data_IF_802070772396
#
_entry.id   IF_802070772396
#
_cell.length_a   1.000
_cell.length_b   1.000
_cell.length_c   1.000
_cell.angle_alpha   90.00
_cell.angle_beta   90.00
_cell.angle_gamma   90.00
#
_symmetry.space_group_name_H-M   'P 1'
#
loop_
_entity.id
_entity.type
_entity.pdbx_description
1 polymer ?
#
# COMPACT_ATOMS: atom_id res chain seq x y z
N UNK A 1 5.53 53.24 -16.33
CA UNK A 1 4.52 53.19 -16.54
C UNK A 1 4.30 51.68 -15.79
N UNK A 2 2.82 52.03 -14.94
CA UNK A 2 2.41 51.16 -14.25
C UNK A 2 1.16 50.17 -15.41
N UNK A 3 1.66 49.43 -16.27
CA UNK A 3 0.82 48.31 -17.13
C UNK A 3 -0.17 47.69 -16.24
N UNK A 4 -1.49 48.36 -16.67
CA UNK A 4 -2.88 48.00 -16.24
C UNK A 4 -2.98 47.08 -16.25
N UNK A 5 -3.58 46.53 -15.05
CA UNK A 5 -4.38 44.58 -15.04
C UNK A 5 -5.38 44.38 -16.27
N UNK A 6 -5.73 43.61 -17.02
CA UNK A 6 -6.47 43.84 -17.92
C UNK A 6 -8.14 43.62 -16.97
N UNK A 7 -9.74 44.16 -17.69
CA UNK A 7 -10.58 44.17 -16.68
C UNK A 7 -11.20 42.61 -17.15
N UNK A 8 -11.80 42.15 -16.30
CA UNK A 8 -12.42 41.11 -15.94
C UNK A 8 -13.34 40.77 -17.68
N UNK A 9 -14.14 42.07 -17.61
CA UNK A 9 -14.55 41.38 -19.64
C UNK A 9 -13.66 41.56 -20.22
N UNK A 10 -12.60 41.78 -20.46
CA UNK A 10 -11.29 41.63 -21.63
C UNK A 10 -10.96 40.37 -21.75
N UNK A 11 -10.69 39.75 -20.24
CA UNK A 11 -10.20 38.97 -20.02
C UNK A 11 -11.08 37.39 -20.40
N UNK A 12 -12.81 37.55 -19.91
CA UNK A 12 -13.35 36.68 -20.66
C UNK A 12 -13.61 36.99 -22.28
N UNK A 13 -13.47 38.26 -22.83
CA UNK A 13 -13.65 37.68 -24.25
C UNK A 13 -12.39 37.54 -25.09
N UNK A 14 -11.43 37.36 -24.57
CA UNK A 14 -10.12 36.95 -24.93
C UNK A 14 -9.95 35.64 -24.86
N UNK A 15 -10.64 34.57 -23.55
CA UNK A 15 -11.36 33.45 -23.50
C UNK A 15 -12.22 32.55 -24.49
N UNK A 16 -12.75 33.55 -24.52
CA UNK A 16 -13.87 33.13 -25.48
C UNK A 16 -13.41 32.79 -27.03
N UNK A 17 -12.54 33.78 -27.45
CA UNK A 17 -11.98 33.98 -28.46
C UNK A 17 -10.88 32.73 -28.76
N UNK A 18 -10.19 32.57 -27.49
CA UNK A 18 -8.91 31.64 -27.49
C UNK A 18 -9.50 30.54 -26.14
N UNK A 19 -10.27 29.44 -26.44
CA UNK A 19 -10.55 28.36 -26.11
C UNK A 19 -9.61 27.69 -25.07
N UNK A 20 -8.50 27.12 -25.84
CA UNK A 20 -7.56 26.19 -25.33
C UNK A 20 -6.36 26.84 -24.89
N UNK A 21 -6.52 28.32 -25.08
CA UNK A 21 -5.85 29.25 -24.33
C UNK A 21 -5.03 28.57 -22.79
N UNK A 22 -3.42 28.72 -22.72
CA UNK A 22 -2.99 27.96 -21.25
C UNK A 22 -2.88 29.63 -20.63
N UNK A 23 -2.39 29.19 -19.16
CA UNK A 23 -2.15 30.55 -18.15
C UNK A 23 -0.94 31.46 -18.92
N UNK A 24 -0.50 30.51 -19.37
CA UNK A 24 0.84 30.98 -20.15
C UNK A 24 0.61 32.07 -20.96
N UNK A 25 0.26 31.65 -22.20
CA UNK A 25 -0.56 32.34 -23.01
C UNK A 25 -1.58 33.55 -22.80
N UNK A 26 -2.05 33.61 -22.22
CA UNK A 26 -2.90 34.73 -20.89
C UNK A 26 -2.09 35.73 -20.60
N UNK A 27 -1.01 35.19 -19.76
CA UNK A 27 -0.59 36.39 -19.30
C UNK A 27 0.13 36.71 -20.38
N UNK A 28 0.81 36.46 -21.51
CA UNK A 28 1.74 36.67 -22.35
C UNK A 28 0.92 37.80 -23.34
N UNK A 29 -0.30 37.18 -23.47
CA UNK A 29 -1.20 38.22 -24.33
C UNK A 29 -1.33 39.61 -23.81
N UNK A 30 -1.56 39.41 -22.35
CA UNK A 30 -1.59 40.93 -21.63
C UNK A 30 -0.18 41.68 -21.31
N UNK A 31 0.76 40.75 -21.21
CA UNK A 31 2.07 41.29 -21.10
C UNK A 31 2.19 41.50 -19.45
N UNK A 32 1.63 40.38 -18.76
CA UNK A 32 1.50 40.07 -17.33
C UNK A 32 2.89 39.27 -16.88
N UNK A 33 3.77 40.30 -15.63
CA UNK A 33 5.03 39.62 -15.14
C UNK A 33 5.06 39.45 -13.77
N UNK A 34 6.05 39.10 -12.84
CA UNK A 34 6.50 38.60 -11.34
C UNK A 34 4.60 39.01 -11.22
N UNK A 35 4.65 39.35 -9.37
CA UNK A 35 4.12 39.51 -8.74
C UNK A 35 2.35 39.72 -9.63
N UNK A 36 2.00 40.60 -11.08
CA UNK A 36 0.95 40.85 -11.13
C UNK A 36 0.25 38.77 -11.83
N UNK A 37 1.20 38.18 -11.45
CA UNK A 37 0.62 36.65 -12.15
C UNK A 37 -0.43 36.44 -10.98
N UNK A 38 -0.15 36.71 -9.40
CA UNK A 38 -0.87 36.85 -8.47
C UNK A 38 -2.36 37.15 -8.94
N UNK A 39 -2.54 38.35 -9.17
CA UNK A 39 -3.83 38.94 -9.58
C UNK A 39 -4.64 38.47 -10.67
N UNK A 40 -4.07 38.21 -11.82
CA UNK A 40 -4.26 37.07 -12.93
C UNK A 40 -5.05 36.02 -12.00
N UNK A 41 -4.30 35.03 -11.43
CA UNK A 41 -5.01 34.34 -10.56
C UNK A 41 -6.33 34.10 -9.99
N UNK A 42 -5.95 35.53 -9.06
CA UNK A 42 -7.35 35.73 -8.71
C UNK A 42 -8.61 36.20 -9.38
N UNK A 43 -7.98 36.53 -10.72
CA UNK A 43 -8.88 36.91 -11.42
C UNK A 43 -10.14 35.74 -12.18
N UNK A 44 -9.17 34.89 -12.52
CA UNK A 44 -8.87 33.34 -13.00
C UNK A 44 -10.41 32.68 -12.05
N UNK A 45 -9.97 32.56 -10.95
CA UNK A 45 -10.91 31.91 -9.88
C UNK A 45 -11.84 32.65 -10.31
N UNK A 46 -12.37 34.12 -10.15
CA UNK A 46 -13.33 34.28 -10.03
C UNK A 46 -14.88 34.52 -11.46
N UNK A 47 -13.75 34.02 -12.82
CA UNK A 47 -14.23 33.61 -13.85
C UNK A 47 -14.82 32.13 -13.65
N UNK A 48 -13.64 31.66 -13.50
CA UNK A 48 -14.16 30.09 -12.86
C UNK A 48 -15.48 29.44 -12.02
N UNK A 49 -15.53 30.50 -10.88
CA UNK A 49 -16.91 30.78 -10.23
C UNK A 49 -18.36 31.02 -11.10
N UNK A 50 -17.95 31.54 -11.91
CA UNK A 50 -19.35 32.16 -13.08
C UNK A 50 -19.49 30.64 -14.27
N UNK A 51 -19.05 29.69 -14.28
CA UNK A 51 -19.21 28.14 -14.71
C UNK A 51 -18.19 28.87 -16.38
N UNK A 52 -17.23 29.74 -16.63
CA UNK A 52 -16.65 29.58 -17.66
C UNK A 52 -15.50 28.78 -17.76
N UNK A 53 -15.32 27.45 -17.96
CA UNK A 53 -13.96 26.66 -18.48
C UNK A 53 -14.28 25.80 -19.45
N UNK A 54 -13.06 25.21 -20.61
CA UNK A 54 -13.63 24.51 -21.48
C UNK A 54 -13.36 22.70 -20.70
N UNK A 55 -14.06 21.72 -20.72
CA UNK A 55 -14.25 20.38 -20.31
C UNK A 55 -13.20 19.68 -20.93
N UNK A 56 -12.40 19.20 -20.53
CA UNK A 56 -11.87 18.21 -20.88
C UNK A 56 -12.30 16.77 -20.82
N UNK A 57 -12.33 16.29 -21.83
CA UNK A 57 -13.09 14.84 -21.95
C UNK A 57 -12.60 13.66 -21.15
N UNK A 58 -13.25 13.21 -20.11
CA UNK A 58 -13.06 12.19 -19.63
C UNK A 58 -12.68 11.07 -20.01
N UNK A 59 -11.57 10.53 -19.79
CA UNK A 59 -10.58 8.97 -20.05
C UNK A 59 -11.99 8.18 -19.79
N UNK A 60 -12.29 7.00 -20.51
CA UNK A 60 -13.51 6.19 -20.29
C UNK A 60 -13.12 4.79 -19.12
N UNK A 61 -12.93 5.41 -18.04
CA UNK A 61 -12.46 4.02 -17.54
C UNK A 61 -12.76 4.81 -15.86
N UNK A 62 -13.36 3.98 -14.66
CA UNK A 62 -12.84 4.31 -13.53
C UNK A 62 -12.44 3.43 -12.49
N UNK A 63 -11.41 4.15 -12.15
CA UNK A 63 -9.98 3.51 -10.83
C UNK A 63 -11.22 2.90 -10.07
N UNK A 64 -10.23 1.58 -9.71
CA UNK A 64 -10.80 1.16 -8.17
C UNK A 64 -10.82 2.17 -7.14
N UNK A 65 -11.42 2.01 -6.19
CA UNK A 65 -11.78 2.75 -4.84
C UNK A 65 -9.78 2.21 -4.45
N UNK A 66 -9.14 1.63 -4.39
CA UNK A 66 -7.85 1.25 -4.13
C UNK A 66 -7.14 0.78 -4.77
N UNK A 67 -5.76 1.53 -5.25
CA UNK A 67 -5.21 1.23 -6.50
C UNK A 67 -3.91 1.13 -6.51
N UNK A 68 -3.05 0.94 -6.34
CA UNK A 68 -1.40 1.08 -7.10
C UNK A 68 -1.17 2.08 -7.82
N UNK A 69 -0.62 3.26 -6.83
CA UNK A 69 -0.61 4.53 -7.66
C UNK A 69 1.41 4.61 -7.92
N UNK A 70 2.06 5.18 -8.89
CA UNK A 70 3.26 5.06 -9.04
C UNK A 70 3.11 7.38 -9.22
N UNK A 71 4.09 7.60 -8.33
CA UNK A 71 4.16 9.11 -7.60
C UNK A 71 5.22 9.66 -8.89
N UNK A 72 4.62 10.79 -9.35
CA UNK A 72 5.44 11.52 -10.54
C UNK A 72 6.01 12.80 -10.15
N UNK A 73 6.22 12.92 -8.15
CA UNK A 73 7.05 13.95 -8.32
C UNK A 73 6.26 14.96 -7.87
N UNK A 74 6.88 16.23 -6.96
CA UNK A 74 6.22 17.40 -6.57
C UNK A 74 5.99 17.92 -8.12
N UNK A 75 4.87 18.78 -8.23
CA UNK A 75 5.33 20.24 -8.82
C UNK A 75 5.70 21.01 -8.46
N UNK A 76 5.74 22.03 -9.33
CA UNK A 76 6.12 23.93 -8.53
C UNK A 76 5.97 24.58 -7.40
N UNK A 77 4.50 23.92 -7.05
CA UNK A 77 3.47 24.89 -6.31
C UNK A 77 3.96 23.18 -5.26
N UNK A 78 4.20 22.21 -5.11
CA UNK A 78 4.73 21.67 -3.89
C UNK A 78 3.44 20.19 -4.16
N UNK A 79 2.43 20.25 -4.68
CA UNK A 79 1.64 18.81 -4.92
C UNK A 79 2.53 17.52 -5.72
N UNK A 80 2.01 16.41 -4.93
CA UNK A 80 1.97 15.22 -5.71
C UNK A 80 1.09 14.91 -6.06
N UNK A 81 1.63 14.50 -7.32
CA UNK A 81 0.80 13.65 -8.04
C UNK A 81 1.52 12.23 -8.38
N UNK A 82 -0.15 11.31 -8.46
CA UNK A 82 0.40 10.47 -9.34
C UNK A 82 -0.57 9.65 -10.36
N UNK A 83 0.00 8.52 -11.37
CA UNK A 83 -0.16 7.36 -11.91
C UNK A 83 -0.98 5.89 -11.56
N UNK A 84 -1.76 5.43 -12.08
CA UNK A 84 -2.18 3.95 -11.89
C UNK A 84 -1.04 3.40 -12.54
N UNK A 85 -0.14 2.56 -11.89
CA UNK A 85 0.40 1.78 -12.13
C UNK A 85 -0.05 0.87 -13.30
N UNK A 86 -1.55 -0.01 -13.29
CA UNK A 86 -2.25 -0.76 -14.01
C UNK A 86 -3.51 0.46 -14.67
N UNK A 87 -3.62 0.55 -15.66
CA UNK A 87 -4.96 0.97 -16.17
C UNK A 87 -5.38 0.53 -17.39
N UNK A 88 -6.66 -0.14 -17.27
CA UNK A 88 -7.61 -0.83 -18.06
C UNK A 88 -8.64 0.12 -18.84
N UNK A 89 -8.82 1.23 -18.67
CA UNK A 89 -9.34 2.09 -19.43
C UNK A 89 -8.76 2.83 -20.91
N UNK A 90 -10.76 3.21 -21.41
CA UNK A 90 -10.15 3.77 -22.53
C UNK A 90 -9.29 4.92 -22.55
N UNK A 91 -8.23 5.31 -23.22
CA UNK A 91 -7.21 6.49 -23.31
C UNK A 91 -6.32 7.01 -22.19
N UNK A 92 -5.60 8.14 -21.63
CA UNK A 92 -4.57 8.27 -21.29
C UNK A 92 -5.42 7.84 -19.59
N UNK A 93 -4.10 7.32 -18.74
CA UNK A 93 -4.02 6.83 -17.65
C UNK A 93 -4.50 8.46 -16.92
N UNK A 94 -5.43 8.04 -16.13
CA UNK A 94 -6.03 9.60 -15.22
C UNK A 94 -5.08 10.02 -14.03
N UNK A 95 -4.75 11.30 -13.71
CA UNK A 95 -4.09 11.86 -12.81
C UNK A 95 -4.53 11.64 -11.27
N UNK A 96 -3.69 11.51 -10.34
CA UNK A 96 -4.35 11.25 -9.10
C UNK A 96 -3.27 12.41 -8.10
N UNK A 97 -4.42 13.33 -7.45
CA UNK A 97 -3.46 13.88 -6.87
C UNK A 97 -3.70 13.58 -5.29
N UNK A 98 -2.45 13.31 -4.86
CA UNK A 98 -2.05 12.33 -3.37
C UNK A 98 -2.27 13.65 -2.30
N UNK A 99 -2.85 13.18 -1.45
CA UNK A 99 -3.32 13.87 -0.02
C UNK A 99 -1.81 13.27 0.83
N UNK A 100 -0.77 13.81 0.98
CA UNK A 100 0.42 12.92 1.31
C UNK A 100 1.21 13.63 2.44
N UNK A 101 2.00 13.03 3.43
CA UNK A 101 3.32 13.77 3.57
C UNK A 101 4.24 14.38 2.77
N UNK A 102 5.22 14.81 3.34
CA UNK A 102 6.10 15.45 1.89
C UNK A 102 7.31 14.51 1.79
N UNK A 103 7.19 13.03 2.10
CA UNK A 103 8.46 12.17 2.29
C UNK A 103 8.03 10.97 0.81
N UNK A 104 7.15 11.65 -0.06
CA UNK A 104 7.01 10.53 -1.16
C UNK A 104 7.62 11.50 -2.38
N UNK A 105 8.89 10.36 -2.93
CA UNK A 105 9.87 10.56 -4.35
C UNK A 105 8.76 10.58 -5.24
N UNK A 106 9.31 10.85 -6.14
CA UNK A 106 8.93 10.62 -7.86
C UNK A 106 9.74 9.56 -7.98
N UNK A 107 8.77 8.57 -8.45
CA UNK A 107 9.55 6.69 -9.13
C UNK A 107 8.84 5.84 -7.63
N UNK A 108 8.23 6.62 -6.19
CA UNK A 108 7.67 5.44 -5.42
C UNK A 108 6.79 5.23 -5.77
N UNK A 109 6.07 4.14 -5.30
CA UNK A 109 5.14 3.63 -5.65
C UNK A 109 4.22 3.41 -4.33
N UNK A 110 2.83 3.68 -4.19
CA UNK A 110 1.73 3.93 -3.08
C UNK A 110 0.49 3.03 -3.65
N UNK A 111 0.10 2.46 -2.25
CA UNK A 111 -1.32 2.26 -1.97
C UNK A 111 -2.31 2.89 -1.78
N UNK A 112 -3.25 3.60 -2.62
CA UNK A 112 -4.34 4.70 -2.45
C UNK A 112 -4.89 4.47 -2.44
N UNK A 113 -6.27 4.98 -1.26
CA UNK A 113 -7.69 5.11 -1.98
C UNK A 113 -7.70 6.29 -2.63
N UNK A 114 -8.63 5.81 -3.75
CA UNK A 114 -8.79 6.91 -4.56
C UNK A 114 -10.43 7.08 -4.72
N UNK A 115 -10.81 8.40 -4.72
CA UNK A 115 -12.01 8.93 -4.73
C UNK A 115 -11.91 10.06 -5.98
N UNK A 116 -13.43 9.82 -7.03
CA UNK A 116 -13.33 10.46 -7.91
C UNK A 116 -13.74 12.12 -7.86
N UNK A 117 -12.81 13.31 -7.79
CA UNK A 117 -12.57 14.47 -7.55
C UNK A 117 -11.97 14.77 -8.56
N UNK A 118 -12.47 15.85 -9.39
CA UNK A 118 -11.79 16.43 -10.74
C UNK A 118 -11.42 17.91 -10.00
N UNK A 119 -10.47 17.53 -10.33
CA UNK A 119 -9.62 19.56 -9.89
C UNK A 119 -9.26 19.64 -11.73
N UNK A 120 -8.63 20.90 -11.91
CA UNK A 120 -7.89 21.29 -12.84
C UNK A 120 -6.74 20.46 -13.61
N UNK A 121 -5.87 19.64 -12.81
CA UNK A 121 -4.91 19.01 -13.59
C UNK A 121 -4.58 17.46 -12.77
N UNK A 122 -6.11 17.15 -12.18
CA UNK A 122 -6.47 15.65 -12.42
C UNK A 122 -7.79 15.05 -11.89
N UNK A 123 -8.15 14.02 -12.13
CA UNK A 123 -9.37 13.27 -11.78
C UNK A 123 -10.06 12.63 -10.66
N UNK A 124 -9.12 11.98 -10.33
CA UNK A 124 -9.29 11.87 -8.62
C UNK A 124 -8.01 11.95 -7.77
N UNK A 125 -8.95 12.27 -6.52
CA UNK A 125 -7.97 12.37 -4.88
C UNK A 125 -7.52 11.32 -4.53
N UNK A 126 -6.15 10.83 -3.85
CA UNK A 126 -5.71 9.59 -3.66
C UNK A 126 -5.48 9.88 -2.31
N UNK A 127 -6.13 9.33 -1.11
CA UNK A 127 -5.41 9.10 0.26
C UNK A 127 -4.79 7.84 0.37
N UNK A 128 -2.96 8.31 0.43
CA UNK A 128 -2.48 7.64 0.64
C UNK A 128 -2.56 6.65 1.98
N UNK A 129 -2.37 5.19 1.85
CA UNK A 129 -2.41 4.16 2.88
C UNK A 129 -1.22 3.59 3.01
N UNK A 130 -0.38 3.50 2.03
CA UNK A 130 1.01 3.21 2.62
C UNK A 130 1.67 2.97 1.14
N UNK A 131 3.13 3.31 1.52
CA UNK A 131 4.56 3.00 0.21
C UNK A 131 4.44 2.06 -0.02
N UNK A 132 5.15 1.23 -0.92
CA UNK A 132 5.05 0.33 -2.22
C UNK A 132 6.00 0.16 -2.75
N UNK A 133 6.85 -0.95 -2.39
CA UNK A 133 8.37 -1.47 -2.88
C UNK A 133 9.20 -1.35 -2.05
N UNK A 134 8.69 -1.05 -0.67
CA UNK A 134 10.00 -0.92 0.22
C UNK A 134 9.62 -2.29 1.31
N UNK A 135 9.63 -3.09 0.77
CA UNK A 135 10.39 -4.56 1.65
C UNK A 135 11.68 -4.60 1.24
N UNK A 136 12.73 -3.49 1.59
CA UNK A 136 14.28 -4.04 1.53
C UNK A 136 14.54 -5.79 2.10
N UNK A 137 15.95 -5.88 1.26
CA UNK A 137 15.73 -7.27 2.03
C UNK A 137 16.58 -7.20 3.00
N UNK A 138 15.55 -7.52 3.95
CA UNK A 138 15.89 -7.64 5.65
C UNK A 138 17.65 -8.52 5.94
N UNK A 139 18.33 -8.28 6.77
CA UNK A 139 19.13 -9.13 7.12
C UNK A 139 19.17 -9.35 8.41
N UNK A 140 19.23 -10.59 8.72
CA UNK A 140 19.28 -11.05 9.74
C UNK A 140 20.49 -11.51 10.85
N UNK A 141 20.83 -10.60 11.39
CA UNK A 141 22.33 -11.46 12.17
C UNK A 141 22.85 -10.53 13.68
N UNK A 142 23.71 -11.10 14.08
CA UNK A 142 24.49 -10.62 15.13
C UNK A 142 25.17 -9.34 15.12
N UNK A 143 25.09 -8.10 15.62
CA UNK A 143 25.58 -6.97 15.64
C UNK A 143 27.00 -7.07 16.72
N UNK A 144 28.05 -6.53 15.92
CA UNK A 144 29.36 -6.87 16.44
C UNK A 144 29.71 -4.97 16.33
N UNK A 145 30.16 -4.58 17.80
CA UNK A 145 30.60 -3.60 17.63
C UNK A 145 32.36 -3.21 17.45
N UNK A 146 32.55 -1.94 17.18
CA UNK A 146 34.06 -1.72 16.36
C UNK A 146 34.31 -0.69 16.84
N UNK A 147 35.54 0.06 16.83
CA UNK A 147 35.67 1.45 17.00
C UNK A 147 35.58 2.49 15.87
N UNK A 148 35.06 2.41 14.84
CA UNK A 148 34.37 3.17 13.94
C UNK A 148 33.28 2.39 13.56
N UNK A 149 31.96 2.24 14.61
CA UNK A 149 30.41 1.57 14.24
C UNK A 149 30.24 -0.02 14.77
N UNK A 150 30.32 -0.84 13.54
CA UNK A 150 30.03 -2.16 14.00
C UNK A 150 30.25 -2.88 12.55
N UNK A 151 29.82 -3.78 12.63
CA UNK A 151 29.70 -5.23 11.39
C UNK A 151 28.03 -6.04 12.17
N UNK A 152 27.70 -6.41 11.28
CA UNK A 152 26.61 -7.26 11.10
C UNK A 152 26.92 -8.68 10.68
N UNK A 153 27.13 -9.82 11.36
CA UNK A 153 27.96 -11.25 11.07
C UNK A 153 26.23 -11.95 11.02
N UNK A 154 25.79 -12.28 9.50
CA UNK A 154 24.35 -12.80 9.58
C UNK A 154 24.48 -14.27 10.12
N UNK A 155 22.98 -14.36 10.12
CA UNK A 155 22.77 -16.06 11.15
C UNK A 155 22.21 -17.11 9.67
N UNK A 156 22.67 -16.54 8.53
CA UNK A 156 22.15 -17.47 7.30
C UNK A 156 23.59 -17.88 6.69
N UNK A 157 24.24 -19.39 6.60
CA UNK A 157 24.79 -19.94 6.05
C UNK A 157 24.93 -19.58 4.62
N UNK A 158 24.25 -19.16 3.92
CA UNK A 158 24.29 -18.81 2.87
C UNK A 158 25.01 -17.66 2.83
N UNK A 159 25.24 -16.70 3.26
CA UNK A 159 26.04 -15.36 3.11
C UNK A 159 27.40 -15.13 4.10
N UNK A 160 28.05 -15.31 3.57
CA UNK A 160 29.58 -15.20 4.23
C UNK A 160 30.31 -13.98 4.39
N UNK A 161 29.26 -12.95 4.14
CA UNK A 161 29.94 -11.89 3.99
C UNK A 161 29.41 -10.59 5.44
N UNK A 162 30.22 -10.35 6.41
CA UNK A 162 29.76 -9.22 7.07
C UNK A 162 29.02 -7.90 6.20
N UNK A 163 28.58 -7.24 7.16
CA UNK A 163 27.92 -6.15 6.42
C UNK A 163 28.59 -4.97 7.99
N UNK A 164 29.20 -3.91 6.96
CA UNK A 164 29.54 -2.94 7.71
C UNK A 164 28.51 -2.01 7.97
N UNK A 165 28.19 -1.34 8.99
CA UNK A 165 27.37 -0.06 9.59
C UNK A 165 28.13 0.69 10.39
N UNK A 166 28.26 1.79 9.84
CA UNK A 166 28.55 3.24 10.25
C UNK A 166 28.41 4.04 11.83
N UNK A 167 28.99 4.15 12.78
CA UNK A 167 28.76 4.71 13.27
C UNK A 167 26.92 5.46 13.85
N UNK A 168 26.52 6.48 13.26
CA UNK A 168 25.43 6.56 12.89
C UNK A 168 24.47 5.21 12.12
N UNK A 169 24.78 4.76 11.35
CA UNK A 169 24.06 3.36 11.08
C UNK A 169 23.24 2.58 12.31
N UNK A 170 24.13 2.49 12.75
CA UNK A 170 24.01 1.03 14.22
C UNK A 170 22.77 1.50 14.80
N UNK A 171 21.35 2.14 15.14
CA UNK A 171 20.64 1.86 15.37
C UNK A 171 21.06 2.39 17.03
N UNK A 172 22.18 2.49 18.15
CA UNK A 172 22.06 2.03 18.99
C UNK A 172 22.12 1.05 19.44
N UNK A 173 22.43 -0.22 18.31
CA UNK A 173 22.97 -2.05 18.75
C UNK A 173 23.67 -1.93 19.69
N UNK A 174 23.80 -2.74 20.75
CA UNK A 174 24.61 -3.24 21.56
C UNK A 174 25.17 -4.63 20.84
N UNK A 175 26.53 -4.66 21.36
CA UNK A 175 27.78 -5.86 20.82
C UNK A 175 27.14 -7.21 21.32
N UNK A 176 26.87 -8.12 20.42
CA UNK A 176 26.47 -9.28 20.32
C UNK A 176 24.78 -9.27 20.30
N UNK A 177 23.79 -7.75 20.24
CA UNK A 177 22.48 -7.96 20.13
C UNK A 177 22.34 -8.49 18.48
N UNK A 178 20.85 -9.28 18.73
CA UNK A 178 20.35 -9.45 17.63
C UNK A 178 19.68 -8.02 16.65
N UNK A 179 19.85 -7.87 15.54
CA UNK A 179 19.71 -6.87 15.06
C UNK A 179 19.12 -7.54 13.42
N UNK A 180 17.97 -6.79 13.29
CA UNK A 180 17.55 -6.57 11.58
C UNK A 180 18.17 -5.65 11.41
N UNK A 181 18.40 -5.50 9.69
CA UNK A 181 19.41 -4.43 9.03
C UNK A 181 18.93 -4.96 7.72
N UNK A 182 19.32 -3.46 7.23
CA UNK A 182 18.83 -3.05 5.50
C UNK A 182 20.08 -2.70 4.57
N UNK A 183 19.89 -3.31 3.69
CA UNK A 183 21.46 -2.54 2.90
C UNK A 183 20.87 -1.58 2.16
N UNK A 184 22.44 -0.81 2.41
CA UNK A 184 22.18 0.74 2.22
C UNK A 184 23.07 0.68 1.03
N UNK A 185 22.46 0.29 -0.51
CA UNK A 185 23.15 0.15 -1.49
C UNK A 185 24.58 -0.72 -1.91
N UNK A 186 24.71 -0.74 -3.00
CA UNK A 186 26.07 -1.85 -3.38
C UNK A 186 27.16 -1.19 -3.37
N UNK A 187 27.95 -1.24 -2.22
CA UNK A 187 29.68 -0.50 -2.09
C UNK A 187 30.37 -1.16 -3.65
N UNK A 188 30.69 0.13 -4.14
CA UNK A 188 31.74 -0.30 -5.14
C UNK A 188 33.00 -1.25 -5.25
N UNK A 189 33.99 -1.00 -3.85
CA UNK A 189 34.59 -1.54 -3.32
C UNK A 189 34.29 -1.76 -1.63
N UNK A 190 35.13 -3.25 -0.72
CA UNK A 190 34.68 -3.57 -0.01
C UNK A 190 33.55 -3.91 0.46
N UNK A 191 33.02 -4.56 2.02
CA UNK A 191 32.38 -4.97 2.71
C UNK A 191 31.11 -4.48 2.30
N UNK A 192 30.05 -5.12 1.69
CA UNK A 192 28.78 -4.30 1.64
C UNK A 192 28.60 -3.91 2.92
N UNK A 193 27.56 -1.98 3.22
CA UNK A 193 27.04 -1.27 3.67
C UNK A 193 25.78 -1.91 4.65
N UNK A 194 25.11 -1.57 5.11
CA UNK A 194 23.44 -1.76 5.97
C UNK A 194 23.15 -0.66 7.01
N UNK A 195 22.03 -0.43 7.10
CA UNK A 195 21.95 0.23 8.88
C UNK A 195 21.14 -0.72 9.51
N UNK A 196 21.21 -0.73 10.99
CA UNK A 196 20.42 -1.18 11.53
C UNK A 196 18.80 -0.71 11.71
N UNK A 197 17.98 -1.59 10.99
CA UNK A 197 16.77 -1.17 11.11
C UNK A 197 15.73 -1.69 12.28
N UNK A 198 16.43 -2.70 13.02
CA UNK A 198 15.22 -2.81 14.13
C UNK A 198 16.24 -3.24 15.23
N UNK A 199 16.10 -3.56 16.19
CA UNK A 199 17.12 -4.20 17.57
C UNK A 199 16.13 -5.25 18.05
N UNK A 200 16.32 -6.46 18.18
CA UNK A 200 15.42 -7.38 18.53
C UNK A 200 16.35 -7.81 19.57
N UNK A 201 17.37 -7.37 20.35
CA UNK A 201 17.89 -7.65 21.82
C UNK A 201 18.50 -9.07 21.60
N UNK A 202 18.35 -10.12 22.87
CA UNK A 202 19.27 -10.80 23.01
C UNK A 202 18.80 -11.70 22.19
N UNK A 203 20.00 -13.21 21.40
CA UNK A 203 19.93 -13.48 20.54
C UNK A 203 19.17 -15.39 21.06
N UNK A 204 19.14 -15.46 22.56
CA UNK A 204 18.79 -15.94 23.37
C UNK A 204 17.46 -16.41 23.50
N UNK A 205 16.47 -15.33 23.32
CA UNK A 205 15.29 -14.52 23.91
C UNK A 205 14.46 -15.46 23.01
N UNK A 206 13.20 -16.11 23.65
CA UNK A 206 12.25 -16.65 22.54
C UNK A 206 11.75 -16.39 21.57
N UNK A 207 11.53 -14.60 21.75
CA UNK A 207 11.07 -14.34 20.47
C UNK A 207 12.07 -14.05 19.10
N UNK A 208 13.16 -14.24 19.64
CA UNK A 208 14.31 -13.97 18.49
C UNK A 208 14.49 -15.94 18.52
N UNK A 209 14.44 -16.27 18.59
CA UNK A 209 14.66 -17.77 18.27
C UNK A 209 13.55 -18.44 17.07
N UNK A 210 12.17 -17.56 17.44
CA UNK A 210 11.61 -17.49 15.94
C UNK A 210 11.76 -17.04 15.02
N UNK A 211 12.43 -15.28 15.04
CA UNK A 211 12.57 -14.99 13.89
C UNK A 211 13.92 -15.40 13.28
N UNK A 212 14.89 -16.21 14.04
CA UNK A 212 15.73 -16.64 13.60
C UNK A 212 15.80 -17.88 12.63
N UNK A 213 14.12 -18.60 12.82
CA UNK A 213 13.64 -19.50 12.38
C UNK A 213 12.98 -19.68 10.94
N UNK A 214 12.33 -18.44 10.74
CA UNK A 214 11.99 -17.39 10.13
C UNK A 214 12.68 -17.38 9.09
N UNK A 215 14.13 -16.80 9.24
CA UNK A 215 15.05 -16.15 8.22
C UNK A 215 15.52 -17.37 7.59
N UNK A 216 16.12 -18.37 8.84
CA UNK A 216 17.51 -19.80 8.51
C UNK A 216 16.66 -20.57 7.58
N UNK A 217 15.04 -20.32 7.28
CA UNK A 217 14.46 -21.22 6.63
C UNK A 217 13.83 -21.00 5.21
N UNK A 218 14.21 -19.66 5.29
CA UNK A 218 13.35 -18.63 4.31
C UNK A 218 12.12 -18.86 4.05
N UNK A 219 11.23 -18.45 5.50
CA UNK A 219 9.89 -18.67 5.73
C UNK A 219 9.59 -17.29 5.44
N UNK A 220 8.63 -16.62 3.71
CA UNK A 220 7.80 -15.61 3.66
C UNK A 220 6.98 -14.98 5.24
N UNK A 221 7.41 -14.15 5.67
CA UNK A 221 6.65 -13.42 7.08
C UNK A 221 6.21 -12.53 6.58
N UNK A 222 6.39 -11.77 5.14
CA UNK A 222 6.11 -10.42 4.71
C UNK A 222 4.97 -10.69 3.21
N UNK A 223 4.04 -10.26 2.93
CA UNK A 223 3.22 -10.27 1.86
C UNK A 223 3.32 -9.13 1.30
N UNK A 224 3.66 -9.06 -0.46
CA UNK A 224 3.89 -8.27 -1.21
C UNK A 224 2.61 -7.39 -1.29
N UNK A 225 2.93 -6.48 -1.34
CA UNK A 225 2.10 -5.17 -1.72
C UNK A 225 0.97 -5.28 -2.44
N UNK A 226 1.03 -5.96 -3.59
CA UNK A 226 -0.07 -6.43 -4.48
C UNK A 226 -0.95 -7.12 -3.89
N UNK A 227 -0.60 -7.89 -3.56
CA UNK A 227 -1.19 -9.16 -2.73
C UNK A 227 -2.30 -8.48 -1.49
N UNK A 228 -1.84 -7.30 -0.65
CA UNK A 228 -2.36 -6.54 0.61
C UNK A 228 -2.91 -5.94 -0.24
N UNK A 229 -3.09 -5.17 -1.17
CA UNK A 229 -4.41 -4.43 -1.97
C UNK A 229 -5.18 -5.07 -2.29
N UNK A 230 -4.90 -6.73 -2.74
CA UNK A 230 -6.34 -7.20 -3.25
C UNK A 230 -6.85 -7.95 -2.37
N UNK A 231 -6.33 -8.34 -0.84
CA UNK A 231 -7.01 -8.57 0.25
C UNK A 231 -7.90 -7.13 1.00
N UNK A 232 -7.67 -6.46 0.94
CA UNK A 232 -7.60 -4.85 1.32
C UNK A 232 -9.17 -4.66 0.55
N UNK A 233 -8.61 -5.36 -0.45
CA UNK A 233 -10.08 -4.66 -2.17
C UNK A 233 -11.27 -5.44 -1.85
N UNK A 234 -11.18 -6.96 -0.59
CA UNK A 234 -12.36 -7.52 -0.77
C UNK A 234 -13.92 -7.21 0.26
N UNK A 235 -14.60 -7.69 -0.36
CA UNK A 235 -15.94 -7.16 0.57
C UNK A 235 -16.83 -8.77 0.70
N UNK A 236 -17.56 -8.18 2.07
CA UNK A 236 -18.43 -9.48 1.99
C UNK A 236 -19.38 -10.06 1.04
N UNK A 237 -19.45 -11.14 0.67
CA UNK A 237 -19.69 -11.70 -0.45
C UNK A 237 -21.40 -11.93 -0.60
N UNK A 238 -22.31 -11.33 -1.70
CA UNK A 238 -23.31 -11.13 -1.48
C UNK A 238 -23.98 -13.15 -1.62
N UNK A 239 -25.45 -13.68 -0.90
CA UNK A 239 -25.62 -14.35 -0.55
C UNK A 239 -26.21 -15.24 -2.15
N UNK A 240 -26.33 -14.64 -2.89
CA UNK A 240 -26.49 -15.06 -4.45
C UNK A 240 -27.34 -16.03 -4.73
N UNK A 241 -26.73 -17.55 -5.29
CA UNK A 241 -27.52 -18.27 -5.40
C UNK A 241 -27.29 -19.29 -4.61
N UNK A 242 -26.80 -18.67 -3.12
CA UNK A 242 -26.23 -19.93 -2.26
C UNK A 242 -27.42 -20.24 -1.27
N UNK A 243 -27.70 -21.55 -0.70
CA UNK A 243 -28.61 -21.56 0.09
C UNK A 243 -28.44 -21.46 1.15
N UNK A 244 -29.38 -20.55 1.78
CA UNK A 244 -29.71 -19.85 3.04
C UNK A 244 -29.71 -20.94 4.41
N UNK A 245 -28.50 -20.49 5.09
CA UNK A 245 -28.59 -21.41 6.35
C UNK A 245 -28.80 -20.87 7.49
N UNK A 246 -28.84 -19.78 7.74
CA UNK A 246 -28.72 -18.45 8.86
C UNK A 246 -29.27 -19.21 9.70
N UNK A 247 -30.56 -19.98 9.93
CA UNK A 247 -31.45 -20.40 11.15
C UNK A 247 -30.96 -21.70 11.37
N UNK A 248 -30.23 -22.28 10.72
CA UNK A 248 -29.13 -23.29 11.00
C UNK A 248 -28.36 -22.90 12.26
N UNK A 249 -28.44 -23.80 13.56
CA UNK A 249 -27.52 -23.22 14.93
C UNK A 249 -26.20 -24.14 14.96
N UNK A 250 -25.42 -23.59 13.59
CA UNK A 250 -23.64 -23.77 13.55
C UNK A 250 -23.35 -23.41 15.06
N UNK A 251 -22.13 -23.73 15.17
CA UNK A 251 -21.18 -23.51 16.06
C UNK A 251 -20.03 -24.12 15.99
N UNK A 252 -18.93 -22.66 16.21
CA UNK A 252 -17.45 -22.81 16.27
C UNK A 252 -17.10 -23.89 17.35
N UNK A 253 -15.71 -24.78 17.45
CA UNK A 253 -15.04 -24.92 18.71
C UNK A 253 -13.84 -25.01 18.52
N UNK A 254 -13.08 -23.88 19.24
CA UNK A 254 -11.59 -23.25 18.68
C UNK A 254 -11.24 -23.12 20.19
N UNK A 255 -9.75 -22.73 20.20
CA UNK A 255 -9.15 -22.12 20.96
C UNK A 255 -9.38 -21.05 21.56
N UNK A 256 -9.23 -20.28 22.74
CA UNK A 256 -9.71 -19.06 23.53
C UNK A 256 -9.08 -17.93 22.84
N UNK A 257 -8.02 -18.35 21.80
CA UNK A 257 -6.91 -16.99 20.99
C UNK A 257 -7.25 -17.55 19.96
N UNK A 258 -7.88 -18.19 19.75
CA UNK A 258 -8.15 -17.93 17.80
C UNK A 258 -8.62 -17.53 17.27
N UNK A 259 -8.76 -16.94 16.22
CA UNK A 259 -9.10 -16.05 15.26
C UNK A 259 -9.23 -15.82 14.21
N UNK A 260 -8.99 -17.24 13.62
CA UNK A 260 -9.62 -17.55 12.30
C UNK A 260 -10.01 -19.20 12.32
N UNK A 261 -11.98 -18.59 12.45
CA UNK A 261 -12.97 -19.85 12.45
C UNK A 261 -13.00 -20.60 11.31
N UNK A 262 -12.33 -21.38 10.79
CA UNK A 262 -12.22 -22.47 9.65
C UNK A 262 -13.37 -23.38 9.14
N UNK A 263 -14.24 -23.71 10.14
CA UNK A 263 -15.07 -24.64 10.64
C UNK A 263 -16.35 -24.25 11.51
N UNK A 264 -17.58 -24.70 11.24
CA UNK A 264 -18.48 -24.68 11.85
C UNK A 264 -19.87 -26.15 11.90
N UNK A 265 -20.06 -26.28 12.82
CA UNK A 265 -20.68 -27.38 12.99
C UNK A 265 -22.11 -27.64 13.76
N UNK A 266 -23.06 -28.64 12.91
CA UNK A 266 -24.28 -28.38 13.71
C UNK A 266 -24.58 -29.77 13.35
N UNK A 267 -24.93 -30.84 14.41
CA UNK A 267 -25.89 -32.32 14.50
C UNK A 267 -27.03 -32.18 14.66
N UNK A 268 -28.29 -32.74 14.14
CA UNK A 268 -29.19 -33.22 14.24
C UNK A 268 -29.47 -34.62 14.34
N UNK A 269 -30.67 -35.39 15.07
CA UNK A 269 -31.39 -36.38 15.31
C UNK A 269 -32.17 -36.81 13.83
N UNK A 270 -31.82 -37.57 12.95
CA UNK A 270 -32.84 -38.04 12.11
C UNK A 270 -33.23 -39.42 12.18
N UNK A 271 -34.11 -40.08 12.68
CA UNK A 271 -34.61 -41.43 12.79
C UNK A 271 -33.51 -41.90 14.09
N UNK A 272 -32.98 -43.05 13.51
CA UNK A 272 -31.91 -43.53 14.08
C UNK A 272 -31.16 -43.26 14.31
N UNK A 273 -30.21 -42.03 13.52
CA UNK A 273 -29.08 -41.71 13.53
C UNK A 273 -29.17 -40.15 13.35
N UNK A 274 -28.06 -39.37 12.49
CA UNK A 274 -28.08 -38.30 12.76
C UNK A 274 -27.37 -37.70 11.05
N UNK A 275 -27.81 -36.57 11.08
CA UNK A 275 -27.42 -35.48 10.01
C UNK A 275 -26.65 -34.81 10.64
N UNK A 276 -25.15 -34.73 10.63
CA UNK A 276 -23.85 -34.22 10.52
C UNK A 276 -23.53 -33.02 9.52
N UNK A 277 -23.87 -31.47 9.52
CA UNK A 277 -23.44 -30.05 9.03
C UNK A 277 -22.28 -29.92 9.15
N UNK A 278 -21.37 -29.75 8.55
CA UNK A 278 -19.84 -28.98 8.36
C UNK A 278 -19.57 -28.16 7.45
N UNK A 279 -20.18 -27.08 8.23
CA UNK A 279 -19.97 -26.14 7.44
C UNK A 279 -18.06 -24.77 7.14
N UNK A 280 -17.43 -24.99 6.36
CA UNK A 280 -16.30 -24.44 6.14
C UNK A 280 -16.08 -23.56 5.36
N UNK A 281 -15.64 -22.22 5.94
CA UNK A 281 -14.94 -20.92 4.89
C UNK A 281 -15.01 -21.11 3.56
N UNK A 282 -15.46 -20.32 3.22
CA UNK A 282 -15.36 -20.23 1.63
C UNK A 282 -14.23 -19.44 0.94
N UNK A 283 -13.04 -19.70 1.10
CA UNK A 283 -11.72 -19.16 0.91
C UNK A 283 -11.41 -19.32 -0.33
N UNK A 284 -12.06 -20.29 -1.75
CA UNK A 284 -11.82 -20.08 -2.54
C UNK A 284 -13.29 -18.57 -3.25
N UNK A 285 -13.97 -18.53 -2.69
CA UNK A 285 -14.75 -17.23 -2.94
C UNK A 285 -13.74 -15.82 -2.71
N UNK A 286 -12.91 -15.55 -2.25
CA UNK A 286 -11.87 -14.58 -2.42
C UNK A 286 -10.48 -14.88 -2.72
N UNK A 287 -9.96 -15.87 -2.81
CA UNK A 287 -8.88 -16.60 -3.22
C UNK A 287 -9.04 -17.08 -4.26
N UNK A 288 -8.88 -16.61 -6.02
CA UNK A 288 -9.73 -16.92 -6.75
C UNK A 288 -8.00 -17.37 -7.80
N UNK A 289 -7.79 -18.95 -8.39
CA UNK A 289 -6.72 -18.90 -9.19
C UNK A 289 -6.39 -18.29 -10.24
N UNK A 290 -4.84 -17.88 -10.45
CA UNK A 290 -4.26 -16.93 -11.14
C UNK A 290 -4.14 -15.69 -10.78
N UNK A 291 -5.10 -15.34 -9.21
CA UNK A 291 -4.91 -13.89 -8.44
C UNK A 291 -3.42 -13.87 -8.15
N UNK A 292 -3.33 -12.76 -7.26
CA UNK A 292 -1.85 -12.50 -6.48
C UNK A 292 -2.43 -13.00 -4.95
N UNK A 293 -3.18 -13.05 -4.92
CA UNK A 293 -3.62 -13.90 -3.52
C UNK A 293 -3.04 -15.17 -3.74
N UNK A 294 -3.73 -16.01 -5.03
CA UNK A 294 -3.56 -17.33 -5.04
C UNK A 294 -1.91 -17.89 -5.05
N UNK A 295 -1.21 -16.73 -6.14
CA UNK A 295 0.25 -17.38 -6.24
C UNK A 295 0.93 -17.22 -5.05
N UNK A 296 0.75 -15.94 -3.90
CA UNK A 296 0.95 -16.10 -2.47
C UNK A 296 0.85 -17.05 -2.06
N UNK A 297 -0.64 -17.46 -1.84
CA UNK A 297 -0.90 -18.42 -0.55
C UNK A 297 0.15 -20.00 -1.42
N UNK A 298 0.54 -19.93 -2.58
CA UNK A 298 1.18 -21.46 -3.42
C UNK A 298 2.48 -21.28 -2.80
N UNK A 299 3.42 -20.30 -3.17
CA UNK A 299 4.35 -19.92 -2.33
C UNK A 299 4.92 -20.16 -1.02
N UNK A 300 3.65 -19.89 0.18
CA UNK A 300 3.71 -20.45 1.46
C UNK A 300 3.71 -21.62 2.05
N UNK A 301 2.33 -21.89 1.22
CA UNK A 301 1.97 -23.20 1.35
C UNK A 301 1.02 -24.13 2.24
N UNK A 302 1.50 -22.90 3.06
CA UNK A 302 0.98 -23.04 5.14
C UNK A 302 1.11 -21.66 5.43
N UNK A 303 0.06 -22.10 6.81
CA UNK A 303 0.53 -20.63 7.68
C UNK A 303 1.46 -21.74 9.06
N UNK A 304 2.69 -20.66 9.32
CA UNK A 304 3.50 -21.65 10.13
C UNK A 304 3.64 -20.84 11.33
N UNK A 305 3.10 -22.04 12.44
CA UNK A 305 3.16 -21.75 13.93
C UNK A 305 4.19 -21.71 14.76
N UNK A 306 4.48 -20.49 15.61
CA UNK A 306 5.55 -20.73 16.34
C UNK A 306 4.66 -20.23 17.77
N UNK A 307 5.82 -20.32 18.94
CA UNK A 307 5.51 -20.82 19.94
C UNK A 307 4.85 -19.15 20.80
N UNK A 308 5.15 -18.12 19.90
CA UNK A 308 5.43 -16.38 20.32
C UNK A 308 4.57 -15.86 19.06
N UNK A 309 4.11 -16.68 17.49
CA UNK A 309 3.44 -15.69 16.77
C UNK A 309 3.57 -16.99 16.04
N UNK A 310 2.43 -16.29 14.73
CA UNK A 310 2.05 -16.91 13.62
C UNK A 310 2.62 -16.67 12.31
N UNK A 311 2.81 -17.42 11.38
CA UNK A 311 3.24 -16.33 10.07
C UNK A 311 1.73 -17.25 8.95
N UNK A 312 1.01 -16.18 8.86
CA UNK A 312 -0.22 -16.58 8.02
C UNK A 312 0.00 -16.83 6.44
N UNK A 313 -0.95 -18.03 6.20
CA UNK A 313 -0.92 -18.06 4.43
C UNK A 313 -1.36 -17.12 3.62
N UNK A 314 -2.40 -16.27 4.46
CA UNK A 314 -3.16 -15.05 3.77
C UNK A 314 -3.27 -13.99 4.48
N UNK A 315 -3.41 -12.79 3.89
CA UNK A 315 -3.43 -11.52 5.22
C UNK A 315 -4.37 -11.42 5.92
N UNK A 316 -4.45 -10.97 6.99
CA UNK A 316 -5.31 -11.25 8.44
C UNK A 316 -6.93 -10.39 7.43
N UNK A 317 -7.03 -9.15 6.81
CA UNK A 317 -8.38 -9.22 6.48
C UNK A 317 -8.93 -10.01 5.81
N UNK A 318 -8.61 -11.18 5.61
CA UNK A 318 -9.39 -12.30 4.94
C UNK A 318 -9.23 -13.61 5.76
N UNK A 319 -8.29 -14.01 6.22
CA UNK A 319 -8.34 -15.37 7.08
C UNK A 319 -8.88 -14.96 8.78
N UNK A 320 -8.33 -13.66 9.28
CA UNK A 320 -9.21 -13.40 10.91
C UNK A 320 -10.90 -12.78 10.76
N UNK A 321 -10.36 -11.98 9.28
CA UNK A 321 -12.33 -11.39 9.20
C UNK A 321 -13.38 -12.30 8.05
N UNK A 322 -13.22 -11.77 6.76
CA UNK A 322 -14.33 -12.18 5.58
C UNK A 322 -13.95 -13.89 5.69
N UNK A 323 -13.03 -14.73 6.11
CA UNK A 323 -13.10 -15.69 5.79
C UNK A 323 -13.00 -16.54 7.24
N UNK A 324 -13.38 -16.00 8.08
CA UNK A 324 -13.62 -16.36 9.34
C UNK A 324 -15.01 -16.27 10.21
N UNK A 325 -15.87 -17.41 10.75
CA UNK A 325 -17.09 -17.92 11.02
C UNK A 325 -17.20 -17.06 12.18
N UNK A 326 -17.52 -16.09 11.92
CA UNK A 326 -17.74 -15.21 13.22
C UNK A 326 -19.16 -15.34 13.85
N UNK A 327 -19.67 -14.95 15.22
CA UNK A 327 -20.29 -15.32 15.96
C UNK A 327 -21.70 -14.00 15.15
N UNK A 328 -22.76 -14.19 15.07
CA UNK A 328 -24.03 -13.11 14.83
C UNK A 328 -23.42 -12.26 13.28
N UNK A 329 -22.63 -12.34 12.26
CA UNK A 329 -22.58 -11.83 11.61
C UNK A 329 -22.26 -13.24 10.22
N UNK A 330 -23.42 -13.09 8.74
CA UNK A 330 -23.21 -13.43 7.54
C UNK A 330 -21.73 -13.64 6.85
#
# INVERSE_FOLDING_TARGET
MVKQLPSLTELRDWMTAHPDATRREIARAFGIKGAAKIDLKAMLRELEAEGVTPRRRASGGVLPPVTVLEVLGPDADGDIFARPIEWRGQGAAPRVILLAPKSLGAGDRVLAKCEAMRGPDYDYQGKVIRKIGANPQRILGLFRSGAEGGRIVPIDKGSDRDWMVNPHDTGGAQDGELVLAEPMGRAKFGPPRAHVAERLGDPTAPKAVSLIAIHQHGIRDAFDDVVVAEADSARPMPMGTRRDLRDTPLMTIDPWDARDHDDALFAERRGDGFTLWVAIADVAAYVRPGSDLDSEARKRGNSTYFPDRVVPMLPDTLSGDLCSLHEGVD
#
